data_IF_951916653782
#
_entry.id   IF_951916653782
#
_cell.length_a   1.000
_cell.length_b   1.000
_cell.length_c   1.000
_cell.angle_alpha   90.00
_cell.angle_beta   90.00
_cell.angle_gamma   90.00
#
_symmetry.space_group_name_H-M   'P 1'
#
loop_
_entity.id
_entity.type
_entity.pdbx_description
1 polymer ?
#
# COMPACT_ATOMS: atom_id res chain seq x y z
N UNK A 1 15.92 15.15 2.64
CA UNK A 1 16.77 14.37 2.29
C UNK A 1 16.77 12.93 1.49
N UNK A 2 15.40 11.84 1.46
CA UNK A 2 15.71 11.08 0.16
C UNK A 2 15.44 11.77 -0.96
N UNK A 3 14.71 13.01 -1.07
CA UNK A 3 14.51 12.93 -2.52
C UNK A 3 15.76 13.48 -3.02
N UNK A 4 16.52 14.57 -2.26
CA UNK A 4 17.76 15.13 -2.51
C UNK A 4 19.09 13.98 -2.83
N UNK A 5 18.60 13.23 -2.33
CA UNK A 5 19.71 12.26 -2.62
C UNK A 5 19.59 11.13 -3.31
N UNK A 6 18.17 11.81 -4.45
CA UNK A 6 17.61 10.28 -5.73
C UNK A 6 17.49 8.74 -5.09
N UNK A 7 16.93 8.72 -3.67
CA UNK A 7 16.37 7.67 -3.55
C UNK A 7 14.87 7.58 -3.47
N UNK A 8 14.95 6.10 -3.65
CA UNK A 8 13.61 5.58 -4.12
C UNK A 8 13.01 5.12 -2.77
N UNK A 9 11.41 5.68 -2.90
CA UNK A 9 10.57 5.30 -1.84
C UNK A 9 9.75 3.99 -2.12
N UNK A 10 9.82 3.33 -1.10
CA UNK A 10 8.84 2.47 -0.66
C UNK A 10 7.54 2.29 -0.59
N UNK A 11 6.49 1.62 -0.93
CA UNK A 11 4.88 2.15 -0.78
C UNK A 11 4.09 0.46 -0.69
N UNK A 12 4.07 0.22 0.09
CA UNK A 12 3.58 -0.98 0.41
C UNK A 12 1.90 -0.47 0.35
N UNK A 13 0.92 -0.85 -0.41
CA UNK A 13 -0.46 -0.34 -0.65
C UNK A 13 -1.41 -0.74 0.79
N UNK A 14 -0.78 -1.93 1.55
CA UNK A 14 -1.45 -2.29 2.57
C UNK A 14 -0.85 -2.13 4.07
N UNK A 15 0.43 -1.26 3.82
CA UNK A 15 1.26 -0.63 4.62
C UNK A 15 1.09 0.81 4.22
N UNK A 16 0.08 1.36 4.70
CA UNK A 16 0.29 3.02 4.06
C UNK A 16 1.33 3.95 5.34
N UNK A 17 1.48 4.70 5.31
CA UNK A 17 2.62 4.88 6.32
C UNK A 17 1.57 6.37 6.67
N UNK A 18 0.36 6.85 6.24
CA UNK A 18 -0.41 7.93 6.63
C UNK A 18 -1.46 6.99 7.56
N UNK A 19 -1.55 8.11 8.61
CA UNK A 19 -2.04 6.96 9.75
C UNK A 19 -3.44 7.22 9.77
N UNK A 20 -3.94 8.02 9.14
CA UNK A 20 -5.60 8.28 8.67
C UNK A 20 -5.87 7.32 7.32
N UNK A 21 -4.67 6.37 6.68
CA UNK A 21 -5.36 5.85 5.72
C UNK A 21 -5.57 4.42 5.75
N UNK A 22 -6.42 3.52 5.73
CA UNK A 22 -6.14 2.02 5.97
C UNK A 22 -6.04 1.51 4.82
N UNK A 23 -5.97 2.29 3.35
CA UNK A 23 -5.15 1.60 2.11
C UNK A 23 -4.55 2.93 1.36
N UNK A 24 -2.70 2.68 0.84
CA UNK A 24 -2.23 3.02 0.01
C UNK A 24 -3.12 3.50 -1.23
N UNK A 25 -3.34 4.84 -1.57
CA UNK A 25 -3.83 5.32 -2.76
C UNK A 25 -2.48 5.41 -3.49
N UNK A 26 -2.24 4.98 -5.15
CA UNK A 26 -1.83 4.92 -5.61
C UNK A 26 -1.43 6.33 -6.94
N UNK A 27 -2.60 6.75 -6.68
CA UNK A 27 -2.62 8.21 -7.39
C UNK A 27 -1.95 9.30 -6.40
N UNK A 28 -1.99 9.24 -5.33
CA UNK A 28 -1.34 10.32 -4.55
C UNK A 28 0.16 10.46 -4.31
N UNK A 29 0.83 8.84 -4.89
CA UNK A 29 2.37 8.40 -4.73
C UNK A 29 3.28 9.43 -5.44
N UNK A 30 4.15 10.14 -4.59
CA UNK A 30 5.34 10.91 -5.56
C UNK A 30 6.33 9.83 -6.76
N UNK A 31 6.13 10.32 -7.89
CA UNK A 31 7.29 10.01 -8.80
C UNK A 31 8.32 8.73 -8.63
N UNK A 32 9.00 9.51 -7.05
CA UNK A 32 10.37 8.58 -6.68
C UNK A 32 9.96 7.49 -5.72
N UNK A 33 8.86 6.88 -6.35
CA UNK A 33 8.58 5.84 -5.48
C UNK A 33 8.22 4.06 -6.11
N UNK A 34 8.45 3.09 -5.54
CA UNK A 34 8.13 1.73 -6.07
C UNK A 34 6.88 1.35 -5.25
N UNK A 35 5.89 1.47 -5.97
CA UNK A 35 4.89 0.87 -5.25
C UNK A 35 4.81 -0.97 -5.55
N UNK A 36 3.90 -1.11 -4.11
CA UNK A 36 3.97 -3.04 -4.38
C UNK A 36 2.30 -3.14 -3.98
N UNK A 37 1.21 -4.20 -4.02
CA UNK A 37 0.09 -4.53 -3.21
C UNK A 37 0.91 -5.36 -1.89
N UNK A 38 2.05 -5.77 -1.15
CA UNK A 38 2.45 -6.55 -0.64
C UNK A 38 3.74 -6.62 -0.18
N UNK A 39 4.50 -7.17 0.67
CA UNK A 39 5.75 -7.27 0.45
C UNK A 39 5.97 -8.95 1.86
N UNK A 40 7.16 -9.45 1.79
CA UNK A 40 7.22 -10.78 2.18
C UNK A 40 6.79 -10.74 3.83
N UNK A 41 6.76 -9.64 4.65
CA UNK A 41 6.12 -9.31 5.98
C UNK A 41 4.89 -9.30 6.09
N UNK A 42 4.07 -9.58 4.86
CA UNK A 42 2.42 -9.21 4.68
C UNK A 42 1.92 -10.98 4.04
N UNK A 43 1.13 -11.36 4.77
CA UNK A 43 0.48 -12.88 3.25
C UNK A 43 0.35 -12.52 2.66
N UNK A 44 0.42 -13.79 1.53
CA UNK A 44 -0.10 -13.02 -0.30
C UNK A 44 -1.07 -12.06 -0.24
N UNK A 45 -1.15 -11.76 -1.51
CA UNK A 45 -2.02 -10.75 -1.94
C UNK A 45 -3.95 -11.98 -1.85
N UNK A 46 -3.88 -12.91 -2.61
CA UNK A 46 -4.81 -13.68 -2.43
C UNK A 46 -5.31 -14.60 -1.19
N UNK A 47 -4.07 -14.56 -0.22
CA UNK A 47 -5.12 -15.03 1.29
C UNK A 47 -5.02 -13.66 2.01
N UNK A 48 -4.56 -12.72 1.87
CA UNK A 48 -5.31 -11.55 2.06
C UNK A 48 -6.66 -11.18 1.70
N UNK A 49 -7.17 -11.82 0.51
CA UNK A 49 -8.05 -11.46 -0.39
C UNK A 49 -9.21 -12.37 0.47
N UNK A 50 -8.86 -13.03 1.51
CA UNK A 50 -9.86 -14.76 1.57
C UNK A 50 -9.92 -14.16 3.21
N UNK A 51 -9.04 -13.66 3.31
CA UNK A 51 -9.11 -13.41 5.22
C UNK A 51 -10.03 -12.91 6.01
N UNK A 52 -10.75 -11.81 5.48
CA UNK A 52 -11.61 -10.58 5.70
C UNK A 52 -12.52 -10.11 4.94
N UNK A 53 -13.58 -10.63 4.50
CA UNK A 53 -14.72 -10.14 3.60
C UNK A 53 -14.62 -8.75 3.73
N UNK A 54 -14.90 -8.31 4.85
CA UNK A 54 -15.83 -6.57 5.17
C UNK A 54 -14.13 -5.96 5.16
N UNK A 55 -13.09 -6.40 5.09
CA UNK A 55 -12.00 -5.36 4.49
C UNK A 55 -11.86 -5.39 3.17
N UNK A 56 -11.81 -6.87 2.61
CA UNK A 56 -11.83 -6.60 1.27
C UNK A 56 -13.02 -5.44 0.74
N UNK A 57 -14.12 -5.74 1.06
CA UNK A 57 -15.19 -4.91 0.70
C UNK A 57 -15.07 -3.25 0.77
N UNK A 58 -14.34 -2.87 1.76
CA UNK A 58 -13.75 -1.71 1.94
C UNK A 58 -12.22 -1.32 1.10
N UNK A 59 -11.60 -2.12 0.66
CA UNK A 59 -10.77 -2.24 -0.16
C UNK A 59 -11.11 -2.04 -1.66
N UNK A 60 -12.22 -2.52 -2.00
CA UNK A 60 -12.76 -2.81 -3.40
C UNK A 60 -13.24 -1.54 -3.54
N UNK A 61 -14.42 -1.00 -2.65
CA UNK A 61 -15.21 0.19 -2.62
C UNK A 61 -14.28 1.74 -2.62
N UNK A 62 -13.28 1.90 -1.98
CA UNK A 62 -12.57 2.88 -1.49
C UNK A 62 -11.56 3.65 -2.14
N UNK A 63 -10.76 2.12 -3.01
CA UNK A 63 -9.64 2.30 -3.92
C UNK A 63 -9.81 1.78 -4.81
#
# INVERSE_FOLDING_TARGET
VMQELGLVGLRIQRMPNESDLEFGIPSQYSYMTVCAPSCHDCSTLRAWWEEDEERRQRFFKNV
#
